data_IF_460158791008
#
_entry.id   IF_460158791008
#
_cell.length_a   1.000
_cell.length_b   1.000
_cell.length_c   1.000
_cell.angle_alpha   90.00
_cell.angle_beta   90.00
_cell.angle_gamma   90.00
#
_symmetry.space_group_name_H-M   'P 1'
#
loop_
_entity.id
_entity.type
_entity.pdbx_description
1 polymer ?
#
# COMPACT_ATOMS: atom_id res chain seq x y z
N UNK A 1 6.52 12.91 22.71
CA UNK A 1 6.55 11.52 23.50
C UNK A 1 7.98 11.39 23.30
N UNK A 2 8.13 11.35 24.61
CA UNK A 2 9.29 10.18 24.95
C UNK A 2 9.80 9.05 24.07
N UNK A 3 9.56 8.74 22.97
CA UNK A 3 9.74 7.35 22.77
C UNK A 3 10.93 7.15 22.04
N UNK A 4 12.12 6.42 22.42
CA UNK A 4 13.61 6.16 21.84
C UNK A 4 12.70 4.94 20.75
N UNK A 5 13.64 5.33 19.48
CA UNK A 5 13.42 4.27 18.60
C UNK A 5 14.77 4.38 18.01
N UNK A 6 14.72 2.93 17.36
CA UNK A 6 15.47 2.62 16.56
C UNK A 6 15.15 2.28 14.93
N UNK A 7 15.78 2.69 13.99
CA UNK A 7 15.03 2.33 12.34
C UNK A 7 16.13 0.95 12.16
N UNK A 8 15.33 -0.28 11.49
CA UNK A 8 16.00 -1.34 11.10
C UNK A 8 15.46 -1.36 9.81
N UNK A 9 16.50 -1.22 8.74
CA UNK A 9 16.46 -1.32 6.93
C UNK A 9 16.56 -2.48 7.03
N UNK A 10 15.65 -3.66 6.50
CA UNK A 10 16.14 -5.21 5.86
C UNK A 10 16.92 -5.29 5.04
N UNK A 11 17.11 -4.49 4.69
CA UNK A 11 17.39 -4.52 2.81
C UNK A 11 16.87 -5.83 1.77
N UNK A 12 15.72 -5.48 1.93
CA UNK A 12 14.94 -6.72 1.29
C UNK A 12 14.50 -6.04 -0.16
N UNK A 13 14.57 -4.70 -0.91
CA UNK A 13 14.62 -4.22 -1.91
C UNK A 13 15.82 -3.81 -2.24
N UNK A 14 16.07 -4.38 -3.06
CA UNK A 14 17.91 -4.17 -3.57
C UNK A 14 18.73 -2.88 -4.19
N UNK A 15 17.66 -2.25 -5.30
CA UNK A 15 17.88 -1.02 -6.20
C UNK A 15 18.07 0.19 -5.43
N UNK A 16 19.38 0.01 -4.95
CA UNK A 16 20.01 1.32 -4.49
C UNK A 16 19.61 2.82 -4.47
N UNK A 17 18.90 2.96 -6.26
CA UNK A 17 18.85 4.02 -6.29
C UNK A 17 17.73 4.54 -6.34
N UNK A 18 16.98 3.46 -6.84
CA UNK A 18 15.20 3.85 -6.32
C UNK A 18 14.83 3.93 -4.57
N UNK A 19 15.69 3.38 -3.59
CA UNK A 19 15.71 3.58 -2.32
C UNK A 19 16.22 5.06 -1.79
N UNK A 20 17.26 5.47 -2.19
CA UNK A 20 17.96 6.36 -1.69
C UNK A 20 17.24 7.85 -2.48
N UNK A 21 16.68 7.82 -3.50
CA UNK A 21 15.53 8.67 -3.75
C UNK A 21 14.30 8.52 -2.53
N UNK A 22 13.95 7.80 -2.75
CA UNK A 22 12.79 7.59 -1.56
C UNK A 22 12.57 8.32 -0.60
N UNK A 23 14.34 7.83 0.38
CA UNK A 23 14.62 8.19 1.53
C UNK A 23 14.79 10.23 1.34
N UNK A 24 15.09 10.51 0.22
CA UNK A 24 15.59 11.79 0.33
C UNK A 24 14.18 12.86 0.10
N UNK A 25 13.17 12.35 -0.72
CA UNK A 25 12.16 13.07 -1.56
C UNK A 25 11.34 12.82 0.00
N UNK A 26 10.97 11.83 0.20
CA UNK A 26 10.23 12.44 1.58
C UNK A 26 10.77 12.41 3.13
N UNK A 27 11.84 12.88 2.93
CA UNK A 27 12.58 13.20 4.32
C UNK A 27 12.60 11.85 4.92
N UNK A 28 12.73 11.27 5.12
CA UNK A 28 12.77 9.45 5.83
C UNK A 28 14.31 9.66 6.08
N UNK A 29 14.56 9.56 7.73
CA UNK A 29 14.98 9.16 8.54
C UNK A 29 16.43 8.37 8.06
N UNK A 30 17.88 8.54 7.63
CA UNK A 30 18.78 7.32 7.94
C UNK A 30 17.89 6.28 8.38
N UNK A 31 18.20 4.93 8.45
CA UNK A 31 18.37 3.37 8.89
C UNK A 31 19.46 3.84 10.00
N UNK A 32 19.20 3.46 11.68
CA UNK A 32 20.47 2.94 12.36
C UNK A 32 20.99 1.97 11.38
N UNK A 33 20.15 0.80 10.97
CA UNK A 33 21.53 -0.15 10.68
C UNK A 33 20.33 -0.93 9.52
N UNK A 34 21.31 -0.98 8.09
CA UNK A 34 20.82 -2.06 7.21
C UNK A 34 21.42 -3.29 7.44
N UNK A 35 20.62 -4.18 7.20
CA UNK A 35 20.59 -5.76 7.31
C UNK A 35 21.03 -6.11 6.00
N UNK A 36 20.65 -5.88 4.75
CA UNK A 36 21.31 -6.65 3.83
C UNK A 36 20.95 -7.51 3.41
N UNK A 37 19.99 -8.09 3.50
CA UNK A 37 19.12 -9.45 3.43
C UNK A 37 18.22 -9.22 2.08
N UNK A 38 18.81 -8.52 1.04
CA UNK A 38 18.12 -8.19 -0.25
C UNK A 38 18.67 -9.44 -1.45
N UNK A 39 17.54 -10.46 -2.03
CA UNK A 39 17.62 -11.48 -3.23
C UNK A 39 17.23 -12.38 -2.74
N UNK A 40 17.56 -13.56 -3.39
CA UNK A 40 17.40 -14.82 -3.69
C UNK A 40 15.70 -15.57 -3.62
N UNK A 41 15.88 -16.79 -3.62
CA UNK A 41 14.38 -16.81 -3.20
C UNK A 41 13.76 -16.79 -2.21
N UNK A 42 12.60 -17.04 -2.29
CA UNK A 42 11.63 -16.14 -0.65
C UNK A 42 11.79 -16.71 0.68
N UNK A 43 12.30 -18.42 0.57
CA UNK A 43 12.65 -18.81 1.57
C UNK A 43 13.83 -18.38 2.08
N UNK A 44 15.30 -18.12 1.34
CA UNK A 44 16.08 -17.59 1.48
C UNK A 44 16.33 -16.01 2.07
N UNK A 45 15.91 -15.47 1.66
CA UNK A 45 15.07 -14.06 1.60
C UNK A 45 14.29 -13.92 3.45
N UNK A 46 13.48 -15.24 3.73
CA UNK A 46 13.01 -14.86 4.40
C UNK A 46 14.02 -15.31 6.17
N UNK A 47 14.76 -16.73 5.49
CA UNK A 47 15.49 -17.23 6.55
C UNK A 47 16.81 -16.23 7.24
N UNK A 48 17.01 -15.46 6.07
CA UNK A 48 18.09 -14.41 5.98
C UNK A 48 17.85 -13.11 6.82
N UNK A 49 16.60 -12.80 6.80
CA UNK A 49 15.93 -11.40 7.72
C UNK A 49 15.91 -11.58 9.61
N UNK A 50 15.03 -13.54 9.10
CA UNK A 50 15.18 -13.39 10.62
C UNK A 50 16.20 -13.77 11.12
N UNK A 51 17.39 -14.61 10.56
CA UNK A 51 18.84 -14.20 11.38
C UNK A 51 19.63 -12.70 11.55
N UNK A 52 19.57 -12.01 10.23
CA UNK A 52 19.88 -10.88 10.75
C UNK A 52 19.62 -9.72 11.53
N UNK A 53 18.22 -10.36 11.65
CA UNK A 53 17.32 -9.61 12.88
C UNK A 53 17.27 -10.40 13.74
N UNK A 54 17.11 -11.11 14.23
CA UNK A 54 17.74 -12.35 15.45
C UNK A 54 18.89 -11.36 16.57
N UNK A 55 19.94 -11.01 15.45
CA UNK A 55 21.46 -11.26 16.13
C UNK A 55 20.84 -9.13 16.47
N UNK A 56 20.75 -8.45 15.66
CA UNK A 56 20.25 -7.22 15.62
C UNK A 56 19.13 -6.90 17.39
N UNK A 57 17.94 -7.58 17.20
CA UNK A 57 17.14 -7.41 18.49
C UNK A 57 17.77 -8.44 19.35
N UNK A 58 18.64 -9.30 19.56
CA UNK A 58 19.40 -9.75 20.87
C UNK A 58 20.43 -8.76 21.15
N UNK A 59 21.06 -8.01 20.15
CA UNK A 59 22.54 -6.95 20.42
C UNK A 59 21.63 -5.23 21.07
N UNK A 60 20.49 -4.63 20.64
CA UNK A 60 19.33 -4.08 21.02
C UNK A 60 18.07 -4.42 21.12
N UNK A 61 17.99 -4.75 22.49
CA UNK A 61 16.62 -5.46 22.81
C UNK A 61 15.82 -3.66 22.87
N UNK A 62 14.42 -4.19 22.98
CA UNK A 62 13.64 -3.35 23.00
C UNK A 62 12.05 -3.70 23.59
N UNK A 63 11.12 -2.98 23.91
CA UNK A 63 10.26 -3.59 24.15
C UNK A 63 8.80 -3.87 23.48
N UNK A 64 9.09 -3.40 21.87
CA UNK A 64 8.11 -2.97 21.09
C UNK A 64 8.64 -3.31 19.44
N UNK A 65 8.67 -4.53 18.81
CA UNK A 65 8.92 -4.47 17.34
C UNK A 65 7.78 -3.73 16.59
N UNK A 66 7.77 -2.82 16.05
CA UNK A 66 6.81 -1.97 14.93
C UNK A 66 7.33 -2.50 13.67
N UNK A 67 6.38 -2.81 12.64
CA UNK A 67 5.73 -3.60 11.51
C UNK A 67 5.13 -2.82 11.03
N UNK A 68 5.69 -2.89 9.43
CA UNK A 68 4.05 -2.10 8.31
C UNK A 68 4.24 -2.81 7.24
N UNK A 69 2.74 -3.06 6.98
CA UNK A 69 2.33 -3.78 5.49
C UNK A 69 2.66 -5.10 5.92
N UNK A 70 3.06 -5.63 4.67
CA UNK A 70 2.77 -6.95 4.11
C UNK A 70 4.05 -7.28 3.54
N UNK A 71 4.74 -6.70 3.33
CA UNK A 71 6.32 -7.70 2.98
C UNK A 71 7.17 -8.50 3.59
N UNK A 72 7.88 -9.29 3.27
CA UNK A 72 8.40 -10.25 3.64
C UNK A 72 9.41 -10.09 4.89
N UNK A 73 9.81 -9.01 5.52
CA UNK A 73 9.81 -8.76 6.44
C UNK A 73 9.37 -8.16 7.30
N UNK A 74 8.07 -7.73 7.35
CA UNK A 74 7.11 -7.75 8.08
C UNK A 74 6.66 -8.90 8.45
N UNK A 75 6.52 -9.74 8.36
CA UNK A 75 6.24 -11.36 8.75
C UNK A 75 7.55 -11.97 9.42
N UNK A 76 8.84 -12.00 9.05
CA UNK A 76 10.12 -12.06 9.66
C UNK A 76 10.60 -12.08 10.59
N UNK A 77 10.47 -10.45 10.64
CA UNK A 77 10.99 -9.69 12.20
C UNK A 77 9.60 -9.77 12.89
N UNK A 78 8.68 -10.43 12.91
CA UNK A 78 7.73 -10.72 13.70
C UNK A 78 7.23 -11.88 14.47
N UNK A 79 8.12 -13.25 13.22
CA UNK A 79 8.44 -14.49 13.76
C UNK A 79 9.14 -14.21 15.03
N UNK A 80 10.52 -13.60 14.39
CA UNK A 80 12.02 -13.51 15.64
C UNK A 80 11.37 -12.62 16.58
N UNK A 81 10.50 -11.37 16.92
CA UNK A 81 10.50 -10.61 18.27
C UNK A 81 9.46 -11.51 19.13
N UNK A 82 8.60 -12.24 18.60
CA UNK A 82 7.67 -13.02 19.52
C UNK A 82 8.30 -14.60 19.91
N UNK A 83 9.67 -14.67 19.18
CA UNK A 83 10.05 -16.15 20.24
C UNK A 83 11.29 -15.10 20.90
N UNK A 84 11.32 -14.42 20.53
CA UNK A 84 12.77 -13.30 21.75
C UNK A 84 11.57 -13.13 22.50
N UNK A 85 9.71 -12.86 22.94
CA UNK A 85 9.34 -12.93 23.81
C UNK A 85 9.08 -11.03 23.99
N UNK A 86 9.30 -10.43 22.92
CA UNK A 86 9.23 -8.98 21.88
C UNK A 86 7.96 -8.97 21.77
N UNK A 87 7.35 -7.54 22.29
CA UNK A 87 5.78 -7.71 21.68
C UNK A 87 6.18 -7.02 20.14
N UNK A 88 4.79 -7.22 19.59
CA UNK A 88 5.05 -6.88 17.99
C UNK A 88 3.34 -5.73 17.79
N UNK A 89 3.90 -4.47 17.24
CA UNK A 89 3.08 -3.71 16.66
C UNK A 89 2.29 -3.99 15.04
N UNK A 90 1.79 -4.28 14.65
CA UNK A 90 1.12 -4.20 13.22
C UNK A 90 0.31 -3.32 13.01
N UNK A 91 0.86 -2.08 12.15
CA UNK A 91 0.73 -1.02 10.87
C UNK A 91 0.14 -1.66 9.80
N UNK A 92 -1.00 -1.55 9.60
CA UNK A 92 -1.88 -1.82 8.14
C UNK A 92 -2.54 -2.96 8.72
N UNK A 93 -2.47 -3.54 10.07
CA UNK A 93 -3.31 -5.10 10.26
C UNK A 93 -4.57 -4.82 9.47
N UNK A 94 -4.81 -6.76 9.34
CA UNK A 94 -6.39 -7.09 8.96
C UNK A 94 -7.21 -6.99 7.49
N UNK A 95 -6.06 -6.40 6.63
CA UNK A 95 -6.24 -5.95 5.12
C UNK A 95 -6.16 -7.70 4.77
N UNK A 96 -7.24 -7.61 3.69
CA UNK A 96 -7.48 -9.05 3.05
C UNK A 96 -7.41 -9.01 1.45
N UNK A 97 -6.76 -9.74 0.88
CA UNK A 97 -7.27 -9.91 -0.44
C UNK A 97 -7.85 -11.52 -0.64
N UNK A 98 -7.49 -12.08 0.51
CA UNK A 98 -8.23 -13.68 0.35
C UNK A 98 -7.25 -14.48 -0.72
N UNK A 99 -6.42 -14.09 -1.31
CA UNK A 99 -5.64 -14.71 -2.65
C UNK A 99 -4.69 -15.19 -1.91
N UNK A 100 -4.52 -16.74 -1.50
CA UNK A 100 -3.33 -17.19 -0.75
C UNK A 100 -2.13 -17.40 -2.39
N UNK A 101 -2.63 -17.32 -3.46
CA UNK A 101 -1.32 -17.41 -4.29
C UNK A 101 -0.52 -16.15 -4.02
N UNK A 102 -1.15 -14.91 -3.62
CA UNK A 102 -0.33 -14.04 -3.03
C UNK A 102 0.98 -13.95 -1.85
N UNK A 103 2.33 -14.27 -2.07
CA UNK A 103 3.22 -13.85 -1.00
C UNK A 103 2.63 -13.11 0.47
N UNK A 104 1.86 -11.73 -0.31
CA UNK A 104 1.93 -10.65 0.61
C UNK A 104 0.45 -10.86 1.65
N UNK A 105 -0.13 -11.83 1.18
CA UNK A 105 -1.28 -12.49 1.81
C UNK A 105 -0.89 -13.10 2.91
N UNK A 106 -0.07 -14.62 2.77
CA UNK A 106 0.85 -15.31 3.55
C UNK A 106 1.03 -14.30 4.88
N UNK A 107 2.00 -13.28 4.21
CA UNK A 107 2.65 -12.43 5.25
C UNK A 107 1.66 -11.35 5.79
N UNK A 108 0.81 -11.30 5.95
CA UNK A 108 -0.15 -10.51 6.53
C UNK A 108 -0.87 -11.23 7.44
N UNK A 109 -1.45 -12.53 6.78
CA UNK A 109 -1.87 -13.96 7.77
C UNK A 109 -1.09 -13.99 9.38
N UNK A 110 0.59 -14.33 8.36
CA UNK A 110 1.33 -14.80 9.94
C UNK A 110 1.38 -13.64 10.86
N UNK A 111 1.35 -12.09 10.53
CA UNK A 111 2.03 -11.30 11.07
C UNK A 111 1.16 -11.06 12.17
N UNK A 112 -0.39 -10.74 11.84
CA UNK A 112 -1.77 -10.39 11.98
C UNK A 112 -1.72 -11.52 13.36
N UNK A 113 -1.56 -12.97 13.52
CA UNK A 113 -1.66 -13.94 13.95
C UNK A 113 -0.55 -14.07 15.33
N UNK A 114 0.12 -13.42 15.00
CA UNK A 114 0.97 -13.59 16.30
C UNK A 114 1.34 -12.11 16.80
N UNK A 115 0.92 -10.56 16.28
CA UNK A 115 0.94 -9.11 16.89
C UNK A 115 -0.03 -8.94 17.87
N UNK A 116 0.71 -8.61 18.63
CA UNK A 116 -0.23 -8.15 20.13
C UNK A 116 -0.94 -6.66 19.91
N UNK A 117 -0.46 -5.74 18.87
CA UNK A 117 -1.44 -4.44 18.80
C UNK A 117 -1.32 -4.58 17.31
N UNK A 118 -2.40 -4.40 17.06
CA UNK A 118 -3.08 -4.29 15.36
C UNK A 118 -3.83 -2.57 15.18
N UNK A 119 -2.82 -2.02 14.22
CA UNK A 119 -3.57 -0.52 13.62
C UNK A 119 -4.35 -0.92 12.05
N UNK A 120 -5.16 -0.80 12.42
CA UNK A 120 -5.99 -1.04 11.32
C UNK A 120 -6.32 0.37 10.40
N UNK A 121 -6.74 -0.02 9.11
CA UNK A 121 -6.51 1.49 8.04
C UNK A 121 -8.65 1.11 7.93
N UNK A 122 -9.35 0.50 8.14
CA UNK A 122 -10.69 0.15 8.13
C UNK A 122 -11.57 -0.25 8.59
N UNK A 123 -12.96 -0.01 8.88
CA UNK A 123 -13.99 -0.87 9.38
C UNK A 123 -13.41 -2.18 9.26
N UNK A 124 -13.56 -2.50 8.02
CA UNK A 124 -13.47 -4.29 7.01
C UNK A 124 -12.34 -4.41 7.66
N UNK A 125 -10.76 -4.33 7.97
CA UNK A 125 -9.92 -4.73 8.31
C UNK A 125 -10.22 -5.25 9.75
N UNK A 126 -11.13 -4.08 10.54
CA UNK A 126 -11.30 -4.85 11.85
C UNK A 126 -12.13 -6.28 11.94
N UNK A 127 -13.21 -5.92 11.28
CA UNK A 127 -13.82 -7.17 10.79
C UNK A 127 -13.12 -8.59 10.38
N UNK A 128 -12.29 -8.54 9.43
CA UNK A 128 -11.28 -9.63 8.94
C UNK A 128 -11.13 -10.16 10.21
N UNK A 129 -10.08 -9.17 10.95
CA UNK A 129 -9.44 -9.67 12.31
C UNK A 129 -10.19 -10.61 13.12
N UNK A 130 -11.20 -9.76 13.47
CA UNK A 130 -12.33 -10.67 14.12
C UNK A 130 -12.73 -12.10 13.70
N UNK A 131 -13.03 -11.91 12.41
CA UNK A 131 -13.53 -13.12 12.11
C UNK A 131 -12.11 -14.20 11.94
N UNK A 132 -11.45 -14.01 12.06
CA UNK A 132 -10.46 -14.82 12.07
C UNK A 132 -9.76 -15.58 13.37
N UNK A 133 -9.95 -14.60 14.20
CA UNK A 133 -9.48 -14.86 15.64
C UNK A 133 -10.26 -15.78 16.54
N UNK A 134 -9.51 -17.05 17.07
CA UNK A 134 -9.63 -17.37 17.97
C UNK A 134 -9.27 -17.43 19.54
N UNK A 135 -8.61 -16.04 19.42
CA UNK A 135 -8.15 -15.41 20.15
C UNK A 135 -8.94 -13.88 20.96
N UNK A 136 -9.96 -13.77 19.80
CA UNK A 136 -10.71 -12.70 20.86
C UNK A 136 -12.48 -13.67 21.54
N UNK A 137 -12.01 -13.35 22.64
CA UNK A 137 -12.61 -14.21 23.45
C UNK A 137 -14.21 -13.50 23.46
N UNK A 138 -15.18 -14.32 23.05
CA UNK A 138 -16.80 -13.64 23.32
C UNK A 138 -16.88 -12.59 24.11
N UNK A 139 -16.28 -12.53 25.00
CA UNK A 139 -16.48 -11.14 25.92
C UNK A 139 -15.93 -9.73 25.31
N UNK A 140 -15.11 -10.25 24.24
CA UNK A 140 -14.42 -8.91 23.83
C UNK A 140 -15.66 -7.94 22.49
N UNK A 141 -16.06 -8.80 21.75
CA UNK A 141 -17.11 -8.56 20.57
C UNK A 141 -17.72 -7.58 20.66
N UNK A 142 -18.56 -7.70 22.48
CA UNK A 142 -19.47 -6.62 22.74
C UNK A 142 -18.96 -5.60 23.37
N UNK A 143 -17.57 -5.22 23.66
CA UNK A 143 -17.25 -4.30 24.63
C UNK A 143 -16.28 -3.73 23.24
N UNK A 144 -15.80 -4.27 22.55
CA UNK A 144 -14.94 -3.78 20.85
C UNK A 144 -15.46 -2.87 20.26
N UNK A 145 -17.05 -3.25 20.07
CA UNK A 145 -17.98 -2.68 19.54
C UNK A 145 -18.39 -1.15 19.68
N UNK A 146 -18.26 -1.02 20.99
CA UNK A 146 -18.38 0.58 21.99
C UNK A 146 -17.46 0.99 21.67
N UNK A 147 -15.98 0.93 21.41
CA UNK A 147 -14.46 1.33 21.31
C UNK A 147 -14.68 2.04 20.01
N UNK A 148 -14.97 1.13 19.01
CA UNK A 148 -14.92 1.49 17.24
C UNK A 148 -16.14 2.40 16.68
N UNK A 149 -16.85 2.58 17.37
CA UNK A 149 -18.32 2.79 17.45
C UNK A 149 -18.25 5.14 17.57
N UNK A 150 -17.71 5.58 16.84
CA UNK A 150 -17.80 7.37 16.77
C UNK A 150 -16.46 7.73 17.21
N UNK A 151 -15.79 8.33 16.20
CA UNK A 151 -14.70 9.15 16.52
C UNK A 151 -13.34 8.95 17.56
N UNK A 152 -12.60 9.11 17.02
CA UNK A 152 -11.05 8.78 17.51
C UNK A 152 -10.98 9.88 18.71
N UNK A 153 -11.49 9.34 19.79
CA UNK A 153 -11.36 9.61 20.92
C UNK A 153 -10.72 8.47 21.87
N UNK A 154 -9.18 8.71 22.39
CA UNK A 154 -8.63 7.98 23.16
C UNK A 154 -9.22 8.06 23.93
N UNK A 155 -9.64 6.35 23.89
CA UNK A 155 -10.25 5.98 25.39
C UNK A 155 -9.06 4.98 25.85
N UNK A 156 -8.30 5.15 27.38
CA UNK A 156 -7.38 4.71 27.63
C UNK A 156 -8.13 3.25 28.33
N UNK A 157 -7.85 2.09 28.01
CA UNK A 157 -7.90 0.89 27.91
C UNK A 157 -8.41 0.86 29.64
N UNK A 158 -9.48 0.35 30.27
CA UNK A 158 -9.51 0.03 31.59
C UNK A 158 -8.28 -1.09 31.85
N UNK A 159 -7.85 -0.76 33.18
CA UNK A 159 -6.30 -2.03 33.79
C UNK A 159 -7.07 -2.98 33.86
N UNK A 160 -8.43 -3.47 33.84
CA UNK A 160 -8.64 -4.94 33.65
C UNK A 160 -7.97 -6.14 32.45
N UNK A 161 -7.94 -5.24 31.25
CA UNK A 161 -7.27 -5.64 29.69
C UNK A 161 -5.65 -6.23 30.18
N UNK A 162 -4.85 -5.55 30.91
CA UNK A 162 -3.41 -5.23 31.06
C UNK A 162 -3.17 -6.55 32.57
N UNK A 163 -4.42 -6.79 32.54
CA UNK A 163 -4.33 -7.61 34.60
C UNK A 163 -4.30 -9.28 34.33
N UNK A 164 -4.55 -9.96 33.11
CA UNK A 164 -4.61 -11.27 32.68
C UNK A 164 -3.07 -11.40 32.01
N UNK A 165 -3.15 -13.17 32.79
CA UNK A 165 -1.71 -13.89 32.17
C UNK A 165 -1.86 -14.24 30.84
N UNK A 166 -3.21 -13.79 29.57
CA UNK A 166 -3.35 -13.89 28.47
C UNK A 166 -3.09 -12.53 27.99
N UNK A 167 -2.67 -11.34 27.62
CA UNK A 167 -2.84 -9.99 26.94
C UNK A 167 -3.76 -10.25 25.59
N UNK A 168 -4.65 -10.14 25.14
CA UNK A 168 -5.39 -10.20 24.14
C UNK A 168 -4.75 -9.39 23.11
N UNK A 169 -5.18 -9.88 21.80
CA UNK A 169 -4.81 -8.88 21.16
C UNK A 169 -5.46 -7.57 21.01
N UNK A 170 -4.63 -6.32 20.73
CA UNK A 170 -5.57 -5.17 20.62
C UNK A 170 -5.80 -4.64 19.22
N UNK A 171 -6.91 -4.18 18.98
CA UNK A 171 -7.19 -3.63 18.09
C UNK A 171 -7.66 -1.86 17.74
N UNK A 172 -6.98 -1.28 17.14
CA UNK A 172 -7.22 -0.34 17.07
C UNK A 172 -6.76 0.27 15.77
N UNK A 173 -8.57 1.01 15.35
CA UNK A 173 -8.98 1.47 13.71
C UNK A 173 -8.24 3.45 14.09
N UNK A 174 -6.86 3.49 13.43
CA UNK A 174 -6.40 4.57 13.22
C UNK A 174 -6.16 5.47 12.35
N UNK A 175 -6.51 4.48 10.92
CA UNK A 175 -6.45 5.30 9.71
C UNK A 175 -5.66 4.70 8.54
N UNK A 176 -4.69 5.54 7.68
CA UNK A 176 -4.06 4.83 6.98
C UNK A 176 -2.88 5.62 6.51
N UNK A 177 -1.29 5.15 7.32
CA UNK A 177 -0.05 6.00 7.01
C UNK A 177 0.22 6.81 5.75
N UNK A 178 -0.12 5.55 4.86
CA UNK A 178 0.17 5.77 3.66
C UNK A 178 -0.13 7.32 3.00
N UNK A 179 -2.15 7.47 3.54
CA UNK A 179 -2.38 8.73 3.10
C UNK A 179 -1.75 10.02 4.21
N UNK A 180 -0.88 9.83 5.30
CA UNK A 180 -0.54 10.84 6.20
C UNK A 180 0.94 11.20 5.04
N UNK A 181 1.11 10.17 4.76
CA UNK A 181 2.17 10.14 3.52
C UNK A 181 2.08 11.18 2.30
N UNK A 182 0.89 11.14 1.90
CA UNK A 182 0.58 11.46 0.70
C UNK A 182 -0.17 12.93 0.86
N UNK A 183 -0.81 13.27 2.19
CA UNK A 183 -1.00 14.79 2.34
C UNK A 183 -0.26 15.45 2.76
N UNK A 184 0.84 14.90 3.70
CA UNK A 184 2.02 15.89 4.25
C UNK A 184 3.20 16.04 3.07
N UNK A 185 2.88 15.55 1.48
CA UNK A 185 3.81 15.59 0.50
C UNK A 185 2.99 16.48 -0.30
N UNK A 186 1.99 16.38 -0.77
CA UNK A 186 1.02 17.22 -1.44
C UNK A 186 1.49 18.56 -1.99
N UNK A 187 1.48 19.27 -1.15
CA UNK A 187 2.36 20.93 -1.54
C UNK A 187 3.92 20.85 -1.97
N UNK A 188 4.35 20.02 -2.13
CA UNK A 188 5.65 19.21 -2.49
C UNK A 188 5.54 18.79 -4.13
N UNK A 189 4.29 18.42 -4.21
CA UNK A 189 4.54 17.76 -5.82
C UNK A 189 5.03 18.56 -6.90
N UNK A 190 5.87 18.27 -7.43
CA UNK A 190 7.35 18.45 -8.58
C UNK A 190 5.94 17.87 -9.79
N UNK A 191 5.79 19.53 -10.91
CA UNK A 191 5.75 19.15 -11.87
C UNK A 191 7.46 18.28 -12.97
N UNK A 192 6.59 17.22 -13.62
CA UNK A 192 7.34 16.94 -14.70
C UNK A 192 7.78 17.05 -15.50
N UNK A 193 9.20 16.87 -16.07
CA UNK A 193 9.05 17.90 -17.86
C UNK A 193 8.30 17.45 -19.00
N UNK A 194 7.84 15.86 -18.41
CA UNK A 194 7.34 15.19 -19.75
C UNK A 194 5.83 16.21 -19.66
N UNK A 195 5.66 16.87 -19.00
CA UNK A 195 4.01 17.41 -18.58
C UNK A 195 4.35 18.92 -19.62
N UNK A 196 5.24 19.08 -19.83
CA UNK A 196 5.32 20.73 -20.22
C UNK A 196 6.18 20.26 -21.91
N UNK A 197 6.82 19.32 -22.08
CA UNK A 197 7.37 18.65 -23.29
C UNK A 197 5.80 17.90 -24.35
N UNK A 198 5.15 17.14 -23.75
CA UNK A 198 3.65 16.83 -24.16
C UNK A 198 2.53 18.18 -24.33
N UNK A 199 3.34 19.09 -23.81
CA UNK A 199 1.79 19.97 -23.44
C UNK A 199 0.65 19.83 -22.56
N UNK A 200 0.34 18.31 -21.82
CA UNK A 200 -0.43 18.27 -21.04
C UNK A 200 -1.55 19.15 -20.46
N UNK A 201 -2.67 18.86 -20.42
CA UNK A 201 -3.90 19.74 -19.85
C UNK A 201 -4.43 18.87 -18.89
N UNK A 202 -4.57 19.61 -18.07
CA UNK A 202 -5.05 18.83 -16.99
C UNK A 202 -6.15 18.63 -17.25
N UNK A 203 -6.90 17.37 -16.15
CA UNK A 203 -8.28 16.28 -16.54
C UNK A 203 -8.24 15.89 -18.32
N UNK A 204 -7.07 16.00 -18.91
CA UNK A 204 -6.80 15.81 -20.75
C UNK A 204 -5.94 14.58 -20.64
N UNK A 205 -5.57 13.67 -19.41
CA UNK A 205 -4.79 12.52 -20.06
C UNK A 205 -4.86 11.54 -19.29
N UNK A 206 -4.60 10.26 -19.20
CA UNK A 206 -4.76 9.36 -18.63
C UNK A 206 -2.93 8.48 -18.10
N UNK A 207 -3.32 8.58 -16.64
CA UNK A 207 -1.64 7.66 -16.09
C UNK A 207 -2.61 6.19 -16.28
N UNK A 208 -1.08 5.80 -16.47
CA UNK A 208 -1.25 4.01 -16.68
C UNK A 208 -0.11 3.57 -15.65
N UNK A 209 -0.17 2.73 -15.36
CA UNK A 209 0.65 1.17 -14.53
C UNK A 209 0.24 0.30 -14.69
N UNK A 210 1.21 -0.52 -14.94
CA UNK A 210 1.01 -2.20 -14.70
C UNK A 210 2.13 -3.14 -14.48
N UNK A 211 2.04 -3.76 -13.72
CA UNK A 211 3.32 -4.73 -13.28
C UNK A 211 2.84 -5.71 -12.90
N UNK A 212 1.65 -6.24 -12.69
CA UNK A 212 1.41 -7.67 -11.75
C UNK A 212 1.53 -8.57 -13.65
N UNK A 213 1.85 -9.40 -12.98
CA UNK A 213 2.22 -11.03 -13.82
C UNK A 213 0.29 -10.58 -14.02
N UNK A 214 -0.24 -11.23 -13.60
CA UNK A 214 -1.85 -11.70 -14.39
C UNK A 214 -1.99 -10.93 -15.66
N UNK A 215 -1.47 -9.40 -15.61
CA UNK A 215 -1.56 -8.35 -16.97
C UNK A 215 -0.46 -8.40 -17.90
N UNK A 216 0.74 -8.95 -17.31
CA UNK A 216 2.02 -8.32 -17.93
C UNK A 216 2.88 -9.60 -18.18
N UNK A 217 2.72 -11.07 -18.41
CA UNK A 217 3.23 -11.76 -18.44
C UNK A 217 2.69 -12.58 -19.54
N UNK A 218 1.16 -12.75 -19.79
CA UNK A 218 0.40 -13.39 -20.91
C UNK A 218 0.41 -12.64 -22.12
N UNK A 219 1.07 -13.11 -23.30
CA UNK A 219 1.53 -11.63 -24.40
C UNK A 219 0.18 -11.42 -25.38
N UNK A 220 -0.92 -12.37 -25.08
CA UNK A 220 -2.05 -12.57 -25.89
C UNK A 220 -3.03 -11.15 -25.05
N UNK A 221 -2.87 -12.28 -23.72
CA UNK A 221 -3.49 -10.73 -23.26
C UNK A 221 -3.64 -9.79 -22.79
N UNK A 222 -2.60 -9.00 -22.73
CA UNK A 222 -1.41 -7.96 -22.69
C UNK A 222 -1.72 -7.46 -24.13
N UNK A 223 -1.69 -7.52 -25.29
CA UNK A 223 -2.40 -7.07 -26.08
C UNK A 223 -3.66 -6.75 -26.33
N UNK A 224 -4.31 -7.29 -25.66
CA UNK A 224 -5.96 -7.31 -25.91
C UNK A 224 -6.33 -5.89 -25.27
N UNK A 225 -5.58 -6.24 -23.91
CA UNK A 225 -5.79 -5.39 -22.56
C UNK A 225 -5.33 -4.13 -23.29
N UNK A 226 -4.11 -3.85 -23.48
CA UNK A 226 -3.50 -2.54 -24.03
C UNK A 226 -4.08 -2.02 -25.28
N UNK A 227 -4.99 -3.04 -26.12
CA UNK A 227 -5.56 -2.61 -27.78
C UNK A 227 -6.92 -1.77 -27.02
N UNK A 228 -7.65 -2.29 -26.26
CA UNK A 228 -8.89 -2.12 -25.58
C UNK A 228 -8.25 -0.36 -24.43
N UNK A 229 -7.41 0.08 -23.92
CA UNK A 229 -7.20 0.68 -23.23
C UNK A 229 -6.78 1.91 -24.36
N UNK A 230 -5.99 1.58 -25.50
CA UNK A 230 -5.88 2.92 -26.02
C UNK A 230 -6.63 3.17 -27.04
N UNK A 231 -7.29 2.48 -27.38
CA UNK A 231 -8.42 2.77 -28.54
C UNK A 231 -9.83 3.67 -27.76
N UNK A 232 -10.30 2.99 -26.53
CA UNK A 232 -11.46 3.90 -25.91
C UNK A 232 -10.87 4.77 -25.11
N UNK A 233 -9.44 5.86 -24.35
CA UNK A 233 -9.50 6.71 -24.16
C UNK A 233 -9.57 8.04 -24.76
N UNK A 234 -10.24 7.89 -26.10
CA UNK A 234 -11.24 8.83 -27.20
C UNK A 234 -9.75 10.29 -27.78
N UNK A 235 -8.45 9.28 -27.89
CA UNK A 235 -7.27 9.79 -28.32
C UNK A 235 -6.29 10.69 -27.42
N UNK A 236 -6.80 10.87 -26.11
CA UNK A 236 -6.37 11.18 -24.63
C UNK A 236 -5.17 11.03 -24.63
N UNK A 237 -3.94 11.60 -24.39
CA UNK A 237 -2.49 11.06 -24.10
C UNK A 237 -2.86 10.21 -23.14
N UNK A 238 -1.85 9.04 -22.92
CA UNK A 238 -1.49 7.96 -21.55
C UNK A 238 -0.39 7.87 -21.23
N UNK A 239 -0.09 8.58 -20.16
CA UNK A 239 1.29 9.03 -19.55
C UNK A 239 1.49 7.30 -18.79
N UNK A 240 2.41 6.52 -19.32
CA UNK A 240 3.01 5.13 -18.69
C UNK A 240 4.31 5.54 -18.09
N UNK A 241 4.48 5.79 -16.87
CA UNK A 241 5.97 5.45 -16.36
C UNK A 241 6.07 3.66 -15.90
N UNK A 242 7.10 3.19 -16.99
CA UNK A 242 6.99 1.50 -16.76
C UNK A 242 8.38 1.55 -16.45
N UNK A 243 7.95 0.16 -15.48
CA UNK A 243 8.97 -0.59 -15.04
C UNK A 243 10.51 -1.34 -16.21
N UNK A 244 11.61 -1.51 -15.83
CA UNK A 244 12.00 -1.70 -16.42
C UNK A 244 11.99 -3.46 -17.20
N UNK A 245 11.07 -4.19 -16.49
CA UNK A 245 10.66 -5.86 -16.50
C UNK A 245 9.98 -5.46 -17.55
N UNK A 246 8.67 -4.43 -17.25
CA UNK A 246 7.51 -4.51 -17.82
C UNK A 246 8.02 -4.07 -19.54
N UNK A 247 8.90 -2.78 -19.62
CA UNK A 247 9.53 -2.12 -20.69
C UNK A 247 10.09 -3.40 -21.75
N UNK A 248 10.84 -4.03 -21.02
CA UNK A 248 11.37 -5.02 -21.79
C UNK A 248 10.66 -6.03 -22.29
N UNK A 249 9.33 -6.66 -21.82
CA UNK A 249 8.06 -7.16 -22.47
C UNK A 249 7.34 -6.38 -23.00
N UNK A 250 6.99 -5.30 -23.26
CA UNK A 250 6.66 -4.05 -24.03
C UNK A 250 7.54 -4.05 -25.43
N UNK A 251 8.83 -3.66 -25.38
CA UNK A 251 9.41 -3.73 -26.57
C UNK A 251 9.74 -4.79 -26.93
N UNK A 252 9.39 -6.12 -26.43
CA UNK A 252 9.80 -7.40 -27.12
C UNK A 252 8.55 -7.47 -28.04
N UNK A 253 7.24 -7.40 -27.95
CA UNK A 253 6.11 -7.48 -28.49
C UNK A 253 5.82 -6.51 -29.68
N UNK A 254 6.59 -5.35 -29.73
CA UNK A 254 5.28 -4.58 -30.57
C UNK A 254 6.52 -3.76 -31.25
N UNK A 255 8.14 -3.65 -30.74
CA UNK A 255 9.29 -3.16 -31.17
C UNK A 255 9.81 -1.86 -30.12
N UNK A 256 10.49 -1.51 -31.02
CA UNK A 256 11.28 -0.72 -30.35
C UNK A 256 10.41 1.01 -29.99
N UNK A 257 11.12 1.72 -29.62
CA UNK A 257 10.02 3.11 -28.64
C UNK A 257 9.18 3.62 -30.73
N UNK A 258 10.26 3.80 -31.53
CA UNK A 258 9.52 4.42 -32.92
C UNK A 258 8.63 3.37 -33.24
N UNK A 259 8.73 2.16 -33.32
CA UNK A 259 7.65 1.22 -33.89
C UNK A 259 6.46 1.17 -32.85
N UNK A 260 6.39 1.50 -31.70
CA UNK A 260 5.49 1.55 -30.35
C UNK A 260 4.72 3.16 -30.67
N UNK A 261 5.41 3.86 -30.73
CA UNK A 261 4.82 5.71 -31.37
C UNK A 261 4.32 5.68 -32.31
N UNK A 262 4.22 4.85 -33.59
CA UNK A 262 3.98 5.06 -34.80
C UNK A 262 2.35 3.85 -34.70
N UNK A 263 2.27 2.42 -33.65
CA UNK A 263 1.31 1.61 -33.75
C UNK A 263 0.58 2.96 -32.52
N UNK A 264 0.97 3.48 -31.55
CA UNK A 264 0.11 3.70 -30.31
C UNK A 264 0.42 5.22 -30.32
N UNK A 265 0.17 6.51 -30.92
CA UNK A 265 0.41 7.78 -31.14
C UNK A 265 0.23 8.60 -29.71
N UNK A 266 -0.98 7.60 -29.11
CA UNK A 266 -1.10 8.66 -27.97
C UNK A 266 -0.43 7.91 -26.52
N UNK A 267 0.01 6.89 -26.73
CA UNK A 267 0.81 6.43 -25.65
C UNK A 267 2.02 6.94 -25.60
N UNK A 268 2.72 7.28 -24.33
CA UNK A 268 3.70 7.90 -23.68
C UNK A 268 4.28 7.01 -23.34
N UNK A 269 5.03 6.24 -23.19
CA UNK A 269 6.23 5.55 -22.38
C UNK A 269 7.54 6.34 -21.81
N UNK A 270 7.19 6.23 -20.63
CA UNK A 270 8.26 6.66 -19.91
C UNK A 270 9.19 6.32 -18.92
N UNK A 271 10.49 6.53 -18.30
CA UNK A 271 10.95 6.03 -17.12
C UNK A 271 10.44 6.55 -15.96
N UNK A 272 10.68 5.28 -15.04
CA UNK A 272 10.13 5.50 -14.08
C UNK A 272 9.93 7.11 -13.35
N UNK A 273 8.98 7.17 -12.26
CA UNK A 273 9.04 8.63 -11.71
C UNK A 273 9.62 8.42 -10.31
N UNK A 274 9.74 9.81 -9.50
CA UNK A 274 10.09 9.79 -8.18
C UNK A 274 8.50 10.16 -7.60
N UNK A 275 8.11 9.88 -6.59
CA UNK A 275 7.31 9.99 -6.01
C UNK A 275 6.59 11.04 -6.08
N UNK A 276 6.96 12.51 -5.61
CA UNK A 276 6.37 13.33 -6.16
C UNK A 276 6.30 13.93 -7.56
N UNK A 277 6.97 13.81 -8.18
CA UNK A 277 6.79 13.82 -9.82
C UNK A 277 5.79 13.00 -10.10
N UNK A 278 5.29 11.69 -10.26
CA UNK A 278 4.42 10.81 -10.21
C UNK A 278 3.51 11.04 -9.59
N UNK A 279 2.93 11.49 -8.58
CA UNK A 279 1.33 12.27 -7.70
C UNK A 279 1.65 13.45 -7.86
N UNK A 280 2.22 14.72 -8.65
CA UNK A 280 1.56 15.57 -9.53
C UNK A 280 0.86 15.10 -10.72
N UNK A 281 1.58 13.89 -11.28
CA UNK A 281 0.65 13.62 -13.18
C UNK A 281 -0.92 13.04 -12.58
N UNK A 282 -0.90 12.11 -11.42
CA UNK A 282 -2.07 11.47 -11.06
C UNK A 282 -3.16 12.79 -10.64
N UNK A 283 -2.54 13.48 -9.82
CA UNK A 283 -3.45 14.29 -9.10
C UNK A 283 -4.52 15.10 -10.28
N UNK A 284 -3.93 15.59 -11.48
CA UNK A 284 -4.04 16.17 -12.29
C UNK A 284 -4.66 14.75 -13.35
N UNK A 285 -4.87 14.28 -13.73
CA UNK A 285 -5.25 13.12 -14.72
C UNK A 285 -6.82 13.09 -14.53
N UNK A 286 -7.29 13.08 -15.90
CA UNK A 286 -8.53 12.34 -16.14
C UNK A 286 -9.00 11.44 -15.45
N UNK A 287 -7.91 10.39 -15.24
CA UNK A 287 -8.58 9.04 -15.07
C UNK A 287 -7.46 8.24 -14.61
N UNK A 288 -6.69 7.45 -13.61
CA UNK A 288 -5.66 6.43 -13.85
C UNK A 288 -5.98 5.00 -13.56
N UNK A 289 -5.24 4.38 -14.71
CA UNK A 289 -5.59 3.00 -15.48
C UNK A 289 -4.45 2.26 -14.41
N UNK A 290 -4.72 1.09 -13.59
CA UNK A 290 -3.71 0.48 -12.64
C UNK A 290 -4.12 -0.94 -12.27
N UNK A 291 -2.90 -1.68 -11.99
CA UNK A 291 -3.29 -2.37 -10.95
C UNK A 291 -2.35 -2.84 -10.10
N UNK A 292 -1.88 -1.37 -9.22
CA UNK A 292 -1.72 -1.24 -8.01
C UNK A 292 -2.24 -1.10 -6.68
N UNK A 293 -2.41 -1.22 -5.89
CA UNK A 293 -3.28 -1.72 -4.44
C UNK A 293 -3.02 -0.02 -4.08
N UNK A 294 -1.62 0.25 -3.96
CA UNK A 294 -1.60 1.58 -3.37
C UNK A 294 -2.06 3.05 -4.00
N UNK A 295 -1.87 2.94 -5.30
CA UNK A 295 -2.64 4.19 -6.17
C UNK A 295 -4.23 4.37 -6.13
N UNK A 296 -4.65 2.86 -5.67
CA UNK A 296 -6.30 3.75 -5.53
C UNK A 296 -6.16 3.92 -4.23
N UNK A 297 -5.50 3.98 -3.18
CA UNK A 297 -5.70 4.65 -1.74
C UNK A 297 -5.53 6.50 -2.53
N UNK A 298 -4.00 6.65 -3.10
CA UNK A 298 -4.11 8.29 -3.11
C UNK A 298 -5.09 8.15 -4.32
N UNK A 299 -5.53 7.94 -5.06
CA UNK A 299 -6.86 8.18 -6.41
C UNK A 299 -7.80 8.77 -5.28
N UNK A 300 -8.14 8.04 -4.15
CA UNK A 300 -9.56 8.09 -3.71
C UNK A 300 -9.42 9.47 -3.06
N UNK A 301 -8.34 9.78 -2.46
CA UNK A 301 -7.64 11.28 -1.77
C UNK A 301 -7.93 12.52 -2.62
N UNK A 302 -7.27 12.26 -3.79
CA UNK A 302 -6.60 12.73 -4.77
C UNK A 302 -8.32 13.29 -5.53
N UNK A 303 -9.41 12.43 -4.94
CA UNK A 303 -10.50 12.86 -6.01
C UNK A 303 -10.53 12.36 -7.50
N UNK A 304 -9.63 11.58 -8.09
CA UNK A 304 -9.00 11.23 -9.58
C UNK A 304 -9.90 9.91 -9.54
N UNK A 305 -10.81 9.78 -10.89
CA UNK A 305 -11.26 8.11 -11.35
C UNK A 305 -10.06 7.17 -11.31
N UNK A 306 -10.35 5.92 -10.66
CA UNK A 306 -9.43 5.06 -10.40
C UNK A 306 -9.85 3.63 -11.45
N UNK A 307 -9.42 2.85 -12.54
CA UNK A 307 -9.37 2.12 -12.77
C UNK A 307 -8.56 1.15 -12.63
N UNK A 308 -9.37 -0.17 -11.76
CA UNK A 308 -8.39 -0.98 -11.69
C UNK A 308 -8.55 -2.36 -12.45
N UNK A 309 -7.51 -2.36 -12.56
CA UNK A 309 -7.16 -3.95 -13.48
C UNK A 309 -6.63 -5.33 -12.79
N UNK A 310 -7.83 -5.48 -11.43
CA UNK A 310 -7.81 -6.62 -10.87
C UNK A 310 -9.12 -7.58 -10.34
N UNK A 311 -8.94 -8.55 -10.21
CA UNK A 311 -10.00 -9.57 -9.82
C UNK A 311 -10.45 -9.28 -8.43
N UNK A 312 -9.44 -8.56 -7.56
CA UNK A 312 -9.54 -8.70 -5.89
C UNK A 312 -8.96 -7.14 -5.68
N UNK A 313 -9.38 -6.66 -4.40
CA UNK A 313 -8.25 -5.71 -3.66
C UNK A 313 -8.08 -5.75 -2.05
N UNK A 314 -7.35 -5.48 -1.66
CA UNK A 314 -6.86 -5.56 -0.37
C UNK A 314 -7.90 -4.14 0.58
N UNK A 315 -8.03 -3.23 -0.33
CA UNK A 315 -8.39 -2.21 -0.27
C UNK A 315 -9.99 -1.74 -0.70
N UNK A 316 -10.92 -2.64 -0.31
CA UNK A 316 -12.63 -2.30 -0.85
C UNK A 316 -13.42 -1.12 -0.62
N UNK A 317 -12.74 -0.14 0.38
CA UNK A 317 -13.39 1.18 1.01
C UNK A 317 -12.89 1.73 -0.39
N UNK A 318 -11.92 1.63 -0.80
CA UNK A 318 -11.68 2.21 -2.38
C UNK A 318 -12.39 2.45 -3.06
N UNK A 319 -13.07 1.47 -3.54
CA UNK A 319 -14.18 0.75 -4.27
C UNK A 319 -15.85 1.09 -3.85
N UNK A 320 -15.66 1.25 -2.26
CA UNK A 320 -17.04 1.34 -1.76
C UNK A 320 -17.66 2.93 -1.35
N UNK A 321 -16.84 3.75 -0.70
CA UNK A 321 -16.34 4.86 -0.46
C UNK A 321 -15.79 5.80 -1.92
N UNK A 322 -14.44 5.22 -1.90
CA UNK A 322 -13.78 6.05 -2.54
C UNK A 322 -14.17 5.97 -4.03
N UNK A 323 -13.11 6.73 -5.45
CA UNK A 323 -13.45 6.51 -6.80
C UNK A 323 -12.88 5.51 -7.60
N UNK A 324 -12.25 4.21 -6.99
CA UNK A 324 -12.07 3.14 -7.71
C UNK A 324 -12.71 2.00 -8.06
N UNK A 325 -12.99 1.84 -9.16
CA UNK A 325 -13.98 0.62 -9.85
C UNK A 325 -12.90 -0.47 -10.03
N UNK A 326 -13.06 -1.46 -9.29
CA UNK A 326 -12.50 -3.09 -9.62
C UNK A 326 -13.44 -3.62 -10.56
N UNK A 327 -12.50 -3.77 -12.33
CA UNK A 327 -13.29 -4.19 -13.21
C UNK A 327 -12.50 -5.29 -13.73
N UNK A 328 -11.94 -6.28 -12.94
CA UNK A 328 -11.32 -7.21 -12.92
C UNK A 328 -10.22 -7.56 -13.94
N UNK A 329 -9.47 -8.46 -14.54
CA UNK A 329 -8.36 -8.66 -15.86
C UNK A 329 -8.71 -8.86 -17.13
N UNK A 330 -10.32 -9.02 -17.23
CA UNK A 330 -11.01 -9.14 -18.48
C UNK A 330 -10.63 -7.52 -19.63
N UNK A 331 -9.89 -7.86 -20.64
CA UNK A 331 -9.82 -6.43 -21.33
C UNK A 331 -10.96 -6.24 -21.75
N UNK A 332 -11.94 -7.12 -22.19
CA UNK A 332 -13.40 -6.60 -22.74
C UNK A 332 -14.27 -5.80 -21.48
N UNK A 333 -13.43 -6.02 -20.06
CA UNK A 333 -14.54 -4.52 -19.17
C UNK A 333 -13.88 -3.53 -19.16
N UNK A 334 -12.35 -2.89 -19.96
CA UNK A 334 -11.73 -1.67 -20.02
C UNK A 334 -12.75 -0.82 -20.74
N UNK A 335 -13.27 -1.09 -22.33
CA UNK A 335 -14.40 -0.29 -22.39
C UNK A 335 -15.37 0.45 -21.84
N UNK A 336 -16.45 -0.61 -21.12
CA UNK A 336 -17.06 -0.17 -21.02
C UNK A 336 -17.29 1.14 -19.24
N UNK A 337 -16.40 0.65 -19.17
CA UNK A 337 -15.30 1.22 -17.52
C UNK A 337 -15.11 2.76 -18.05
N UNK A 338 -14.51 2.88 -19.39
CA UNK A 338 -14.15 4.10 -20.18
C UNK A 338 -15.31 4.77 -20.53
N UNK A 339 -15.98 3.72 -21.47
CA UNK A 339 -17.72 4.44 -21.56
C UNK A 339 -18.06 5.55 -20.59
N UNK A 340 -18.36 5.01 -18.99
CA UNK A 340 -18.93 5.54 -18.13
C UNK A 340 -18.03 6.98 -17.88
N UNK A 341 -16.70 6.47 -17.87
CA UNK A 341 -16.00 7.92 -17.73
C UNK A 341 -16.01 8.63 -18.08
N UNK A 342 -15.76 8.71 -19.41
CA UNK A 342 -16.10 10.03 -20.77
C UNK A 342 -17.89 10.08 -20.74
N UNK A 343 -18.66 9.78 -20.39
CA UNK A 343 -19.93 9.96 -20.50
C UNK A 343 -20.14 10.81 -19.04
N UNK A 344 -18.97 11.07 -18.43
CA UNK A 344 -19.47 11.72 -16.85
C UNK A 344 -20.18 10.85 -15.61
N UNK A 345 -20.34 9.86 -15.77
CA UNK A 345 -21.19 9.14 -15.11
C UNK A 345 -20.53 7.98 -14.28
N UNK A 346 -18.84 8.63 -13.80
CA UNK A 346 -18.03 8.27 -12.88
C UNK A 346 -19.13 8.65 -11.62
N UNK A 347 -18.38 7.44 -10.70
CA UNK A 347 -18.59 8.17 -9.15
C UNK A 347 -17.93 8.81 -8.52
N UNK A 348 -18.41 9.91 -7.97
CA UNK A 348 -17.42 11.11 -6.99
C UNK A 348 -16.44 10.63 -6.21
N UNK A 349 -17.04 9.54 -5.07
CA UNK A 349 -16.24 8.94 -4.41
C UNK A 349 -16.52 9.76 -3.29
N UNK A 350 -16.13 9.05 -1.80
CA UNK A 350 -15.84 9.88 -0.81
C UNK A 350 -14.52 9.87 -0.21
N UNK A 351 -13.87 10.36 1.25
CA UNK A 351 -12.81 9.81 2.08
C UNK A 351 -13.10 8.34 3.02
N UNK A 352 -12.60 7.79 2.96
CA UNK A 352 -12.78 6.79 3.85
C UNK A 352 -12.71 7.13 5.19
N UNK A 353 -13.67 6.93 6.11
CA UNK A 353 -12.92 7.77 7.67
C UNK A 353 -11.66 7.46 8.01
N UNK A 354 -11.28 8.45 8.88
CA UNK A 354 -9.65 8.44 9.84
C UNK A 354 -9.05 8.52 8.71
N UNK A 355 -9.09 8.84 7.09
CA UNK A 355 -8.04 8.87 6.24
C UNK A 355 -7.92 10.48 5.83
N UNK A 356 -7.21 10.98 7.35
CA UNK A 356 -6.92 12.72 7.31
C UNK A 356 -5.77 13.06 7.32
N UNK A 357 -4.93 11.68 7.52
CA UNK A 357 -3.27 12.70 7.72
C UNK A 357 -2.92 12.56 9.31
N UNK A 358 -3.86 11.83 10.07
CA UNK A 358 -3.35 12.13 11.06
C UNK A 358 -3.28 10.42 11.82
N UNK A 359 -2.93 9.28 11.01
CA UNK A 359 -2.37 7.86 11.72
C UNK A 359 -1.45 8.22 12.43
N UNK A 360 -0.02 8.72 12.35
CA UNK A 360 0.85 8.31 12.53
C UNK A 360 0.91 9.10 13.98
N UNK A 361 0.47 10.16 14.42
CA UNK A 361 0.08 10.83 16.08
C UNK A 361 -0.61 9.97 16.71
N UNK A 362 -1.99 8.91 16.02
CA UNK A 362 -3.14 7.76 16.63
C UNK A 362 -2.29 7.39 17.15
N UNK A 363 -1.16 6.29 16.33
CA UNK A 363 -0.65 5.34 16.49
C UNK A 363 0.18 5.95 17.48
N UNK A 364 1.42 6.83 17.66
CA UNK A 364 2.27 7.44 18.42
C UNK A 364 1.73 7.48 19.98
N UNK A 365 0.41 8.03 20.22
CA UNK A 365 -0.20 8.41 21.10
C UNK A 365 -1.11 6.75 21.78
N UNK A 366 -1.47 6.10 21.20
CA UNK A 366 -1.51 4.89 21.47
C UNK A 366 -0.49 4.46 22.10
N UNK A 367 0.81 4.03 21.59
CA UNK A 367 1.70 3.85 22.19
C UNK A 367 2.46 4.38 23.03
N UNK A 368 2.87 5.81 23.81
CA UNK A 368 2.69 6.20 24.64
C UNK A 368 2.16 5.99 26.12
N UNK A 369 0.49 5.80 25.69
CA UNK A 369 -0.22 5.45 26.80
C UNK A 369 -0.02 3.85 27.10
N UNK A 370 0.28 3.01 26.16
CA UNK A 370 0.57 1.82 26.54
C UNK A 370 1.92 1.29 27.32
N UNK A 371 2.97 2.29 27.20
CA UNK A 371 3.97 2.37 27.73
C UNK A 371 3.38 2.83 29.31
N UNK A 372 3.08 4.16 29.27
CA UNK A 372 2.50 4.64 30.79
C UNK A 372 1.81 3.75 31.38
N UNK A 373 1.52 2.68 30.90
CA UNK A 373 0.46 1.57 31.56
C UNK A 373 1.11 0.84 32.20
N UNK A 374 2.22 -0.24 31.74
CA UNK A 374 3.42 -0.62 31.71
C UNK A 374 4.28 -0.68 33.07
N UNK A 375 4.31 0.29 33.19
CA UNK A 375 5.62 1.13 34.09
C UNK A 375 5.16 1.89 35.20
#
# INVERSE_FOLDING_TARGET
YDIQYRLVHTGQHYDKNMSDTFFEELNIPLPDVNLGCGGGTQAEQTANIMVEFEKELSTHPTDIVLVVGDVTSTMACSIVAKKLNTKVCHVEAGIRSWDLSMPEEINRMVTDSLADYLFTTSEVANKNLISMGARFAEYEQNKLSQYFTQTATYQILPEEYFAADKTPQLIWWVGNVMIDTLLSNQKRFVQPDIYTQLGLIEKQYIVMTMHRPANVDEEIHLKELMEQIITNVHGLPIIFPIHPRTAKIFYGLWGDENALKELFPNLHIVPPMGYLEFNYLVQRAKAVVTDSGGITEETTIMKVPCITLRDNTERPETCTIGTNELIGTNPQAVKPALDKLFAGEWKKGDIPPLWDGHTAERIIQILYNINAQIL
#
